data_IF_533707357094
#
_entry.id   IF_533707357094
#
_cell.length_a   1.000
_cell.length_b   1.000
_cell.length_c   1.000
_cell.angle_alpha   90.00
_cell.angle_beta   90.00
_cell.angle_gamma   90.00
#
_symmetry.space_group_name_H-M   'P 1'
#
loop_
_entity.id
_entity.type
_entity.pdbx_description
1 polymer ?
#
# COMPACT_ATOMS: atom_id res chain seq x y z
N UNK A 1 -8.57 10.99 13.60
CA UNK A 1 -9.05 11.25 14.70
C UNK A 1 -9.53 10.56 15.71
N UNK A 2 -10.94 9.93 15.28
CA UNK A 2 -11.87 9.11 16.04
C UNK A 2 -11.07 7.56 16.38
N UNK A 3 -10.30 7.09 15.33
CA UNK A 3 -9.62 6.34 15.42
C UNK A 3 -8.45 6.08 15.98
N UNK A 4 -7.77 7.17 16.52
CA UNK A 4 -6.64 7.54 17.63
C UNK A 4 -7.37 7.61 18.87
N UNK A 5 -8.22 8.18 19.02
CA UNK A 5 -8.68 8.21 20.83
C UNK A 5 -9.42 6.67 21.06
N UNK A 6 -9.84 5.85 20.33
CA UNK A 6 -10.60 4.63 20.55
C UNK A 6 -9.09 3.69 20.66
N UNK A 7 -7.56 3.85 19.98
CA UNK A 7 -6.75 3.27 20.35
C UNK A 7 -5.32 3.84 21.10
N UNK A 8 -5.60 5.17 21.65
CA UNK A 8 -4.97 5.43 22.89
C UNK A 8 -4.47 4.47 24.01
N UNK A 9 -5.37 3.56 24.26
CA UNK A 9 -5.22 3.02 25.38
C UNK A 9 -4.65 1.50 25.41
N UNK A 10 -4.49 1.30 24.21
CA UNK A 10 -3.74 -0.01 23.08
C UNK A 10 -2.07 0.25 23.72
N UNK A 11 -1.60 -0.97 23.56
CA UNK A 11 0.06 -1.50 23.57
C UNK A 11 0.59 -0.56 22.18
N UNK A 12 1.52 0.59 22.87
CA UNK A 12 2.13 1.20 21.40
C UNK A 12 3.66 0.85 21.87
N UNK A 13 4.95 0.96 20.92
CA UNK A 13 5.57 0.53 21.19
C UNK A 13 6.81 2.32 21.40
N UNK A 14 5.93 3.19 21.51
CA UNK A 14 6.75 4.52 21.60
C UNK A 14 7.70 4.97 21.22
N UNK A 15 7.73 4.16 19.73
CA UNK A 15 8.76 4.60 18.56
C UNK A 15 7.96 5.83 17.42
N UNK A 16 8.25 7.12 17.68
CA UNK A 16 7.61 7.80 17.27
C UNK A 16 8.22 7.94 15.62
N UNK A 17 8.07 8.46 14.47
CA UNK A 17 8.34 8.63 13.34
C UNK A 17 7.50 9.97 12.32
N UNK A 18 8.00 10.29 11.23
CA UNK A 18 7.06 11.10 10.37
C UNK A 18 6.09 9.48 9.83
N UNK A 19 4.86 10.11 10.47
CA UNK A 19 4.09 8.44 9.53
C UNK A 19 2.91 9.43 8.94
N UNK A 20 1.65 9.05 7.70
CA UNK A 20 1.52 9.55 6.93
C UNK A 20 0.26 10.11 6.97
N UNK A 21 -0.59 9.28 8.52
CA UNK A 21 -1.66 9.82 9.00
C UNK A 21 -2.92 9.43 8.73
N UNK A 22 -3.41 8.86 7.33
CA UNK A 22 -4.13 8.64 6.93
C UNK A 22 -4.35 6.95 5.62
N UNK A 23 -2.97 6.27 6.25
CA UNK A 23 -2.58 5.49 5.46
C UNK A 23 -3.77 3.94 5.10
N UNK A 24 -5.08 4.41 4.97
CA UNK A 24 -5.97 3.38 4.46
C UNK A 24 -6.18 3.13 2.89
N UNK A 25 -6.56 1.72 2.19
CA UNK A 25 -6.30 1.45 1.49
C UNK A 25 -6.77 2.41 -0.03
N UNK A 26 -7.96 3.06 0.26
CA UNK A 26 -8.16 4.34 -1.30
C UNK A 26 -6.99 5.23 -1.21
N UNK A 27 -6.12 5.40 0.25
CA UNK A 27 -4.88 6.42 -0.20
C UNK A 27 -3.97 5.36 -0.95
N UNK A 28 -3.94 4.49 -1.30
CA UNK A 28 -2.84 3.78 -1.99
C UNK A 28 -2.70 3.40 -3.67
N UNK A 29 -2.04 4.58 -4.63
CA UNK A 29 -2.71 4.61 -6.18
C UNK A 29 -1.46 4.55 -6.65
N UNK A 30 -1.35 4.41 -8.27
CA UNK A 30 -0.25 4.55 -9.12
C UNK A 30 -0.37 6.27 -9.63
N UNK A 31 1.04 6.64 -9.38
CA UNK A 31 1.50 8.04 -9.59
C UNK A 31 2.62 8.11 -10.52
N UNK A 32 2.81 8.98 -11.67
CA UNK A 32 4.08 9.33 -12.23
C UNK A 32 5.06 9.89 -11.72
N UNK A 33 6.24 9.37 -11.43
CA UNK A 33 7.63 9.94 -10.80
C UNK A 33 8.09 10.89 -11.71
N UNK A 34 9.08 11.71 -11.05
CA UNK A 34 9.70 12.65 -12.00
C UNK A 34 10.38 12.25 -13.12
N UNK A 35 10.92 11.16 -13.02
CA UNK A 35 11.59 10.25 -14.38
C UNK A 35 10.33 9.36 -15.33
N UNK A 36 9.36 9.81 -14.70
CA UNK A 36 7.97 9.24 -15.72
C UNK A 36 7.57 7.72 -15.67
N UNK A 37 8.14 6.78 -14.59
CA UNK A 37 7.88 5.87 -14.35
C UNK A 37 6.57 5.59 -13.59
N UNK A 38 5.74 4.58 -14.13
CA UNK A 38 4.43 4.12 -12.95
C UNK A 38 5.01 3.51 -11.43
N UNK A 39 5.26 4.74 -10.79
CA UNK A 39 5.18 3.88 -9.46
C UNK A 39 3.31 3.51 -8.42
N UNK A 40 3.52 2.66 -7.63
CA UNK A 40 2.56 2.51 -6.73
C UNK A 40 2.74 3.14 -5.17
N UNK A 41 1.97 3.83 -4.31
CA UNK A 41 2.37 4.10 -3.25
C UNK A 41 1.32 4.84 -2.48
N UNK A 42 1.51 5.60 -1.33
CA UNK A 42 0.46 6.32 -0.70
C UNK A 42 0.94 7.65 -1.56
N UNK A 43 -0.75 8.04 -2.12
CA UNK A 43 -0.58 9.53 -2.66
C UNK A 43 -1.06 10.68 -1.99
N UNK A 44 -1.90 10.86 -0.77
CA UNK A 44 -2.23 11.69 0.39
C UNK A 44 -1.44 11.97 1.74
N UNK A 45 -0.61 12.98 1.85
CA UNK A 45 0.28 13.12 2.75
C UNK A 45 0.07 14.35 3.65
N UNK A 46 -1.43 14.78 3.04
CA UNK A 46 -1.94 16.49 4.23
C UNK A 46 -2.13 16.31 5.32
N UNK A 47 -2.33 14.64 6.08
CA UNK A 47 -2.51 14.71 7.97
C UNK A 47 -0.95 14.29 8.20
N UNK A 48 0.01 14.01 7.59
CA UNK A 48 1.55 13.88 7.82
C UNK A 48 1.47 14.53 9.40
N UNK A 49 2.30 13.64 9.63
CA UNK A 49 2.96 13.88 11.20
C UNK A 49 4.03 13.12 11.64
N UNK A 50 4.26 13.84 13.12
CA UNK A 50 5.52 13.00 14.09
C UNK A 50 3.61 12.17 14.63
N UNK A 51 4.42 10.76 14.72
CA UNK A 51 3.17 10.13 15.46
C UNK A 51 3.81 8.58 15.72
N UNK A 52 3.28 7.49 16.33
CA UNK A 52 3.51 6.20 16.40
C UNK A 52 3.22 5.17 15.37
N UNK A 53 4.76 4.61 14.52
CA UNK A 53 4.75 3.78 13.21
C UNK A 53 3.31 2.92 13.45
N UNK A 54 2.59 1.92 14.46
CA UNK A 54 1.85 1.55 14.48
C UNK A 54 0.40 2.29 14.14
N UNK A 55 0.11 3.38 13.96
CA UNK A 55 -0.79 4.00 13.79
C UNK A 55 -1.56 3.99 11.85
N UNK A 56 -0.43 4.07 11.08
CA UNK A 56 -0.71 3.65 9.38
C UNK A 56 -0.78 2.23 9.50
N UNK A 57 -0.02 1.43 9.63
CA UNK A 57 -0.04 -0.46 9.73
C UNK A 57 -2.09 -0.16 10.14
N UNK A 58 -2.13 0.03 11.35
CA UNK A 58 -3.72 -0.24 12.18
C UNK A 58 -4.67 0.20 11.05
N UNK A 59 -4.12 1.60 10.48
CA UNK A 59 -5.24 2.60 9.66
C UNK A 59 -5.54 1.44 8.61
N UNK A 60 -4.64 0.60 7.68
CA UNK A 60 -4.38 -0.08 6.65
C UNK A 60 -5.04 -1.19 7.30
N UNK A 61 -4.58 -1.97 7.70
CA UNK A 61 -5.00 -3.15 8.78
C UNK A 61 -6.90 -3.30 8.73
N UNK A 62 -7.10 -1.97 9.59
CA UNK A 62 -8.89 -1.68 9.24
C UNK A 62 -9.70 -1.59 8.29
N UNK A 63 -8.98 -1.03 7.07
CA UNK A 63 -9.34 -0.38 5.96
C UNK A 63 -9.66 -1.48 4.93
N UNK A 64 -8.41 -2.33 5.48
CA UNK A 64 -8.68 -3.69 4.23
C UNK A 64 -9.81 -4.72 4.71
N UNK A 65 -9.82 -4.56 6.02
CA UNK A 65 -11.02 -5.60 6.42
C UNK A 65 -12.22 -5.16 6.09
N UNK A 66 -12.66 -3.89 6.46
CA UNK A 66 -13.81 -3.62 5.82
C UNK A 66 -14.11 -3.78 4.44
N UNK A 67 -13.29 -2.60 3.82
CA UNK A 67 -13.39 -3.19 2.28
C UNK A 67 -13.40 -4.29 1.43
N UNK A 68 -12.88 -5.70 2.46
CA UNK A 68 -13.09 -7.34 2.29
C UNK A 68 -14.46 -7.50 3.03
N UNK A 69 -15.00 -7.08 3.83
CA UNK A 69 -16.18 -7.36 4.61
C UNK A 69 -17.37 -6.60 3.47
N UNK A 70 -17.09 -5.40 2.76
CA UNK A 70 -17.79 -4.85 1.75
C UNK A 70 -17.79 -5.34 0.83
N UNK A 71 -17.08 -6.56 0.25
CA UNK A 71 -16.77 -7.29 -1.14
C UNK A 71 -17.48 -8.64 -0.82
N UNK A 72 -18.04 -8.88 0.28
CA UNK A 72 -18.15 -10.37 0.87
C UNK A 72 -17.48 -11.52 1.28
N UNK A 73 -16.24 -11.24 1.75
CA UNK A 73 -15.21 -12.27 1.95
C UNK A 73 -15.46 -12.67 3.19
N UNK A 74 -15.03 -13.75 3.29
CA UNK A 74 -15.58 -14.37 4.65
C UNK A 74 -14.33 -14.41 5.69
N UNK A 75 -14.57 -14.27 6.98
CA UNK A 75 -13.64 -13.59 8.40
C UNK A 75 -12.15 -14.89 7.84
N UNK A 76 -12.33 -16.10 7.81
CA UNK A 76 -11.10 -16.76 7.61
C UNK A 76 -10.03 -16.50 6.36
N UNK A 77 -10.74 -15.78 5.23
CA UNK A 77 -10.41 -14.77 4.04
C UNK A 77 -9.51 -13.65 4.83
N UNK A 78 -10.54 -12.59 5.41
CA UNK A 78 -10.09 -11.56 6.08
C UNK A 78 -8.73 -11.87 6.66
N UNK A 79 -8.67 -12.48 7.40
CA UNK A 79 -7.58 -12.96 8.94
C UNK A 79 -6.81 -13.74 7.65
N UNK A 80 -6.85 -14.13 6.93
CA UNK A 80 -5.62 -14.58 6.09
C UNK A 80 -4.75 -13.62 5.39
N UNK A 81 -5.36 -12.45 4.85
CA UNK A 81 -5.25 -11.29 4.33
C UNK A 81 -4.10 -10.19 5.09
N UNK A 82 -5.27 -10.35 6.26
CA UNK A 82 -4.81 -9.54 7.38
C UNK A 82 -3.38 -9.54 7.61
N UNK A 83 -2.96 -11.04 8.09
CA UNK A 83 -2.04 -11.64 8.22
C UNK A 83 -0.93 -11.89 7.44
N UNK A 84 -0.68 -11.98 6.29
CA UNK A 84 -0.16 -11.64 4.72
C UNK A 84 0.42 -10.00 4.97
N UNK A 85 -0.47 -9.38 5.03
CA UNK A 85 -0.18 -7.65 5.22
C UNK A 85 0.82 -7.47 6.31
N UNK A 86 0.45 -8.09 7.34
CA UNK A 86 1.50 -7.90 8.51
C UNK A 86 2.63 -8.72 8.01
N UNK A 87 2.33 -9.73 8.07
CA UNK A 87 3.75 -10.29 7.44
C UNK A 87 4.38 -10.08 6.34
N UNK A 88 3.90 -9.44 5.72
CA UNK A 88 4.80 -8.79 4.31
C UNK A 88 5.60 -7.13 4.77
N UNK A 89 4.50 -6.65 5.35
CA UNK A 89 5.16 -5.51 6.27
C UNK A 89 6.74 -5.69 6.96
N UNK A 90 6.24 -6.37 7.89
CA UNK A 90 7.61 -6.78 8.89
C UNK A 90 9.10 -7.66 7.88
N UNK A 91 8.56 -8.13 6.90
CA UNK A 91 9.60 -8.73 5.82
C UNK A 91 10.42 -7.45 5.28
N UNK A 92 9.12 -6.65 4.59
CA UNK A 92 9.96 -5.47 3.97
C UNK A 92 11.03 -4.51 4.80
N UNK A 93 10.61 -4.01 6.23
CA UNK A 93 11.35 -3.59 6.78
C UNK A 93 12.60 -4.19 7.15
N UNK A 94 12.61 -5.72 7.82
CA UNK A 94 13.60 -6.13 8.13
C UNK A 94 14.33 -6.15 6.46
N UNK A 95 13.90 -6.33 5.13
CA UNK A 95 14.91 -6.25 3.96
C UNK A 95 15.22 -4.71 3.75
N UNK A 96 14.76 -3.66 3.81
CA UNK A 96 14.96 -2.15 3.76
C UNK A 96 16.21 -1.81 4.82
N UNK A 97 16.30 -2.72 6.21
CA UNK A 97 17.47 -2.42 7.06
C UNK A 97 18.91 -2.91 6.46
N UNK A 98 19.00 -3.46 5.32
CA UNK A 98 20.04 -4.20 4.80
C UNK A 98 20.49 -3.33 3.61
N UNK A 99 19.58 -2.34 3.03
CA UNK A 99 19.55 -1.66 2.30
C UNK A 99 20.92 -0.40 2.77
N UNK A 100 21.71 0.10 1.80
CA UNK A 100 22.36 1.22 1.54
C UNK A 100 20.49 2.28 1.71
N UNK A 101 21.19 3.34 2.30
CA UNK A 101 20.31 5.18 2.36
C UNK A 101 19.96 5.27 1.15
N UNK A 102 20.85 5.11 0.07
CA UNK A 102 20.63 5.72 -1.43
C UNK A 102 19.78 4.29 -2.30
N UNK A 103 19.94 2.98 -1.63
CA UNK A 103 18.95 2.31 -2.18
C UNK A 103 17.41 2.33 -1.61
N UNK A 104 17.51 3.14 -0.22
CA UNK A 104 15.91 2.93 0.09
C UNK A 104 15.27 4.17 -0.88
N UNK A 105 15.91 5.35 -0.84
CA UNK A 105 15.48 6.76 -1.43
C UNK A 105 15.24 6.56 -2.40
N UNK A 106 15.53 5.53 -3.37
CA UNK A 106 15.32 5.34 -4.90
C UNK A 106 14.88 3.74 -5.07
N UNK A 107 14.19 2.94 -4.01
CA UNK A 107 13.65 2.09 -4.26
C UNK A 107 12.23 2.68 -4.65
N UNK A 108 11.74 2.53 -5.41
CA UNK A 108 10.26 2.35 -6.01
C UNK A 108 9.59 0.77 -6.17
N UNK A 109 8.38 0.98 -5.95
CA UNK A 109 7.71 -0.37 -6.60
C UNK A 109 7.29 0.18 -8.12
N UNK A 110 7.72 -0.78 -8.82
CA UNK A 110 7.07 0.04 -10.51
C UNK A 110 6.36 -1.07 -10.68
N UNK A 111 5.36 -0.89 -11.81
CA UNK A 111 4.68 -1.52 -11.48
C UNK A 111 4.56 -2.93 -12.40
N UNK A 112 5.44 -3.30 -13.30
CA UNK A 112 5.85 -4.64 -13.58
C UNK A 112 6.71 -5.75 -12.41
N UNK A 113 7.26 -5.09 -11.07
CA UNK A 113 7.44 -5.75 -9.76
C UNK A 113 6.06 -6.69 -9.21
N UNK A 114 5.06 -5.63 -9.21
CA UNK A 114 3.59 -5.50 -8.96
C UNK A 114 2.92 -6.85 -9.42
N UNK A 115 2.90 -6.88 -11.10
CA UNK A 115 2.78 -7.61 -11.75
C UNK A 115 3.45 -9.17 -11.15
N UNK A 116 4.49 -9.06 -11.50
CA UNK A 116 5.43 -9.97 -10.82
C UNK A 116 5.08 -10.83 -10.00
N UNK A 117 4.81 -10.14 -8.72
CA UNK A 117 4.21 -10.25 -6.94
C UNK A 117 3.05 -10.90 -7.55
N UNK A 118 2.03 -10.40 -7.80
CA UNK A 118 0.64 -10.68 -8.07
C UNK A 118 0.71 -12.37 -8.64
N UNK A 119 1.82 -12.74 -10.24
CA UNK A 119 1.75 -13.81 -10.92
C UNK A 119 2.20 -14.87 -10.11
N UNK A 120 3.21 -14.94 -9.04
CA UNK A 120 3.56 -15.91 -8.19
C UNK A 120 3.28 -16.12 -7.33
N UNK A 121 1.85 -15.16 -6.55
CA UNK A 121 0.65 -15.49 -5.79
C UNK A 121 -0.45 -16.07 -6.38
N UNK A 122 -0.38 -15.79 -7.68
CA UNK A 122 -2.12 -16.20 -8.20
C UNK A 122 -1.87 -17.54 -9.45
N UNK A 123 -0.86 -18.92 -8.80
CA UNK A 123 -0.97 -19.56 -9.98
C UNK A 123 -2.45 -20.28 -9.83
N UNK A 124 -4.05 -19.84 -9.55
CA UNK A 124 -5.11 -19.87 -9.49
C UNK A 124 -6.23 -18.67 -9.96
N UNK A 125 -5.91 -17.36 -10.66
CA UNK A 125 -6.96 -16.22 -10.80
C UNK A 125 -6.98 -15.27 -11.89
N UNK A 126 -7.02 -16.09 -13.36
CA UNK A 126 -7.55 -15.77 -13.96
C UNK A 126 -8.12 -14.39 -14.79
N UNK A 127 -9.18 -14.33 -13.71
CA UNK A 127 -10.16 -12.77 -13.04
C UNK A 127 -9.23 -11.69 -12.98
N UNK A 128 -8.46 -12.05 -11.88
CA UNK A 128 -7.76 -10.97 -11.10
C UNK A 128 -6.41 -10.48 -11.97
N UNK A 129 -5.99 -11.59 -12.93
CA UNK A 129 -5.22 -10.87 -13.95
C UNK A 129 -5.46 -10.24 -15.10
N UNK A 130 -6.92 -10.44 -15.51
CA UNK A 130 -7.72 -9.30 -16.17
C UNK A 130 -8.25 -7.99 -15.95
N UNK A 131 -8.37 -7.96 -14.52
CA UNK A 131 -8.75 -6.82 -14.01
C UNK A 131 -7.55 -5.75 -13.56
N UNK A 132 -6.75 -6.78 -13.36
CA UNK A 132 -5.18 -5.74 -13.23
C UNK A 132 -4.88 -4.95 -14.58
N UNK A 133 -4.78 -6.08 -15.37
CA UNK A 133 -4.32 -5.56 -17.14
C UNK A 133 -5.04 -4.56 -17.15
N UNK A 134 -6.44 -4.62 -16.95
CA UNK A 134 -7.30 -3.41 -17.53
C UNK A 134 -7.10 -1.69 -16.62
N UNK A 135 -6.62 -2.22 -15.31
CA UNK A 135 -6.11 -1.12 -14.31
C UNK A 135 -4.97 -0.58 -15.09
N UNK A 136 -3.91 -1.60 -15.29
CA UNK A 136 -2.48 -1.11 -15.72
C UNK A 136 -2.52 0.01 -16.97
N UNK A 137 -3.88 -0.81 -18.04
CA UNK A 137 -3.87 -0.18 -19.54
C UNK A 137 -4.48 1.36 -19.13
N UNK A 138 -5.51 1.46 -18.32
CA UNK A 138 -5.99 2.74 -17.92
C UNK A 138 -4.88 3.83 -17.28
N UNK A 139 -4.36 3.32 -16.41
CA UNK A 139 -3.33 4.32 -16.02
C UNK A 139 -2.10 4.93 -17.07
N UNK A 140 -1.81 4.09 -17.72
CA UNK A 140 -0.73 4.31 -18.65
C UNK A 140 -1.29 4.88 -19.91
N UNK A 141 -2.62 4.93 -20.24
CA UNK A 141 -3.43 5.61 -21.11
C UNK A 141 -3.26 7.16 -20.80
N UNK A 142 -3.78 6.94 -19.31
CA UNK A 142 -3.89 8.18 -18.50
C UNK A 142 -2.76 8.96 -18.20
N UNK A 143 -1.89 8.31 -18.36
CA UNK A 143 -0.35 8.98 -18.16
C UNK A 143 0.26 9.85 -19.39
N UNK A 144 -0.06 8.68 -20.48
CA UNK A 144 0.01 9.40 -21.84
C UNK A 144 -0.80 10.74 -22.46
N UNK A 145 -1.86 11.12 -21.63
CA UNK A 145 -2.61 11.57 -22.40
C UNK A 145 -2.64 13.47 -21.83
N UNK A 146 -1.82 12.80 -20.51
CA UNK A 146 -1.24 14.50 -19.56
C UNK A 146 -0.52 14.77 -20.13
N UNK A 147 0.57 13.55 -21.32
CA UNK A 147 2.08 14.41 -21.35
C UNK A 147 1.78 15.31 -22.83
N UNK A 148 0.56 14.77 -23.52
CA UNK A 148 0.47 15.17 -25.15
C UNK A 148 -0.47 16.75 -24.95
N UNK A 149 -0.74 17.34 -23.59
CA UNK A 149 -1.51 18.40 -23.31
C UNK A 149 -0.72 19.68 -22.72
N UNK A 150 1.02 19.11 -23.01
CA UNK A 150 1.73 20.44 -22.59
C UNK A 150 3.06 20.18 -23.34
#
# INVERSE_FOLDING_TARGET
>A
ELMEQDLKDQYQSHIPLIICGDAHVNNYGFYASPERQLIFGLNDFDESRIGNWESDLKRLLVSARLAGEENGFSDEQLDSVLHLITKTYRHSIKHNDKLSLFQRLYSSYEIHDMIAAIDTLNNSASQMNEILNKIIKRAVEATQSKSLRR
#
